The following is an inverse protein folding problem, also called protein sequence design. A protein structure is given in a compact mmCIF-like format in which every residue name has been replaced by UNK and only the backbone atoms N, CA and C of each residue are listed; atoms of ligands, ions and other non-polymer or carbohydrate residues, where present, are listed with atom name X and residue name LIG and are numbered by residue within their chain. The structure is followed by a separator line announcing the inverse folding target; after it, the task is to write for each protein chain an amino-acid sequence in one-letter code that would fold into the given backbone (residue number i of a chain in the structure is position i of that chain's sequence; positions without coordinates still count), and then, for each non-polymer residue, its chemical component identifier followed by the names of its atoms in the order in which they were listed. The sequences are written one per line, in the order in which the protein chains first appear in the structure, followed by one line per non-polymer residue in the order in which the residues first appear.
data_IF_323721637424
#
_entry.id   IF_323721637424
#
_cell.length_a   1.000
_cell.length_b   1.000
_cell.length_c   1.000
_cell.angle_alpha   90.00
_cell.angle_beta   90.00
_cell.angle_gamma   90.00
#
_symmetry.space_group_name_H-M   'P 1'
#
loop_
_entity.id
_entity.type
_entity.pdbx_description
1 polymer ?
#
# COMPACT_ATOMS: atom_id res chain seq x y z
N UNK A 1 -39.99 33.36 -17.50
CA UNK A 1 -39.59 34.48 -16.20
C UNK A 1 -39.06 33.49 -14.90
N UNK A 2 -38.10 33.19 -14.72
CA UNK A 2 -37.86 31.97 -13.66
C UNK A 2 -38.38 32.53 -12.12
N UNK A 3 -39.28 31.78 -11.55
CA UNK A 3 -39.99 31.82 -10.43
C UNK A 3 -38.75 32.62 -9.16
N UNK A 4 -39.33 33.40 -8.08
CA UNK A 4 -38.64 33.97 -7.21
C UNK A 4 -37.73 32.59 -6.31
N UNK A 5 -38.88 31.75 -6.02
CA UNK A 5 -38.49 30.07 -5.85
C UNK A 5 -37.68 29.55 -6.66
N UNK A 6 -37.79 29.16 -7.82
CA UNK A 6 -36.90 28.77 -8.46
C UNK A 6 -35.32 29.60 -8.46
N UNK A 7 -35.09 31.07 -8.52
CA UNK A 7 -33.92 31.62 -7.86
C UNK A 7 -33.19 31.41 -6.64
N UNK A 8 -34.55 31.41 -5.47
CA UNK A 8 -33.41 31.04 -4.10
C UNK A 8 -32.73 29.48 -4.36
N UNK A 9 -33.50 28.40 -4.62
CA UNK A 9 -32.99 27.24 -5.03
C UNK A 9 -32.07 27.42 -5.60
N UNK A 10 -31.62 27.87 -6.52
CA UNK A 10 -30.63 28.20 -6.79
C UNK A 10 -29.63 28.61 -7.15
N UNK A 11 -30.03 30.06 -6.09
CA UNK A 11 -28.68 30.85 -4.98
C UNK A 11 -27.91 29.59 -4.04
N UNK A 12 -28.82 29.34 -3.32
CA UNK A 12 -28.56 28.10 -2.42
C UNK A 12 -27.49 26.78 -2.83
N UNK A 13 -28.68 26.39 -3.59
CA UNK A 13 -27.47 25.53 -4.53
C UNK A 13 -25.90 26.15 -4.69
N UNK A 14 -25.93 27.34 -5.01
CA UNK A 14 -24.60 27.94 -6.07
C UNK A 14 -23.82 27.99 -4.50
N UNK A 15 -24.40 28.47 -3.28
CA UNK A 15 -23.74 28.69 -1.88
C UNK A 15 -23.32 27.27 -1.60
N UNK A 16 -24.25 26.44 -1.47
CA UNK A 16 -23.94 24.89 -0.86
C UNK A 16 -22.56 24.84 -1.81
N UNK A 17 -22.82 24.68 -3.53
CA UNK A 17 -21.30 24.07 -4.15
C UNK A 17 -20.16 24.90 -3.86
N UNK A 18 -20.34 26.28 -3.25
CA UNK A 18 -19.09 27.09 -3.19
C UNK A 18 -18.40 26.65 -1.50
N UNK A 19 -19.43 26.53 -0.92
CA UNK A 19 -18.78 25.99 0.18
C UNK A 19 -18.42 24.31 0.38
N UNK A 20 -18.86 23.65 -0.26
CA UNK A 20 -18.09 22.18 -0.49
C UNK A 20 -16.90 22.45 -1.16
N UNK A 21 -16.77 23.67 -2.55
CA UNK A 21 -15.45 23.74 -2.67
C UNK A 21 -14.17 24.37 -1.83
N UNK A 22 -14.76 25.13 -1.01
CA UNK A 22 -13.51 26.05 -0.06
C UNK A 22 -13.00 24.93 0.82
N UNK A 23 -14.35 23.89 1.44
CA UNK A 23 -13.63 22.69 2.07
C UNK A 23 -13.01 22.07 1.61
N UNK A 24 -13.13 21.40 0.34
CA UNK A 24 -12.02 20.97 -0.36
C UNK A 24 -10.93 21.39 -0.64
N UNK A 25 -10.92 22.71 -0.94
CA UNK A 25 -9.43 23.47 -1.13
C UNK A 25 -9.28 23.37 0.09
N UNK A 26 -10.15 23.60 1.66
CA UNK A 26 -8.98 23.57 2.61
C UNK A 26 -8.12 22.62 3.66
N UNK A 27 -9.07 21.13 3.25
CA UNK A 27 -8.97 19.97 3.27
C UNK A 27 -7.47 19.74 2.91
N UNK A 28 -7.50 20.18 0.93
CA UNK A 28 -6.12 19.93 0.43
C UNK A 28 -4.91 20.50 0.68
N UNK A 29 -5.39 22.22 1.24
CA UNK A 29 -4.65 22.50 1.79
C UNK A 29 -3.62 22.11 2.64
N UNK A 30 -4.27 22.06 3.79
CA UNK A 30 -3.76 21.04 4.96
C UNK A 30 -3.69 19.46 5.12
N UNK A 31 -3.15 18.90 3.66
CA UNK A 31 -3.06 17.02 3.18
C UNK A 31 -1.68 17.30 2.12
N UNK A 32 -0.58 19.17 1.93
CA UNK A 32 0.33 19.30 1.78
C UNK A 32 1.10 19.43 2.79
N UNK A 33 2.13 18.81 2.87
CA UNK A 33 3.59 18.81 3.82
C UNK A 33 4.42 19.28 2.79
N UNK A 34 5.59 19.92 4.18
CA UNK A 34 6.29 20.52 3.25
C UNK A 34 7.75 19.03 3.50
N UNK A 35 8.52 19.55 2.82
CA UNK A 35 9.36 18.22 2.64
C UNK A 35 10.05 17.54 4.22
N UNK A 36 10.25 17.94 4.48
CA UNK A 36 10.81 17.80 6.10
C UNK A 36 9.64 17.35 6.92
N UNK A 37 8.32 17.80 6.55
CA UNK A 37 7.55 17.08 7.26
C UNK A 37 6.93 15.80 6.66
N UNK A 38 7.03 15.71 5.32
CA UNK A 38 7.11 14.37 4.27
C UNK A 38 7.89 13.30 5.18
N UNK A 39 9.13 13.86 4.87
CA UNK A 39 10.35 12.99 5.27
C UNK A 39 10.03 12.68 6.90
N UNK A 40 9.43 13.37 7.85
CA UNK A 40 9.14 12.90 9.36
C UNK A 40 8.28 12.16 9.19
N UNK A 41 7.07 12.02 8.64
CA UNK A 41 5.77 11.62 8.59
C UNK A 41 6.00 10.25 7.88
N UNK A 42 7.08 10.25 6.88
CA UNK A 42 7.93 9.15 5.85
C UNK A 42 8.24 7.90 7.05
N UNK A 43 9.48 8.67 8.05
CA UNK A 43 9.68 7.82 9.05
C UNK A 43 8.59 7.29 10.36
N UNK A 44 7.99 8.05 10.71
CA UNK A 44 6.95 7.68 11.32
C UNK A 44 5.86 6.54 10.86
N UNK A 45 5.83 6.72 9.82
CA UNK A 45 4.77 5.23 8.63
C UNK A 45 5.49 3.87 9.32
N UNK A 46 6.87 3.92 9.08
CA UNK A 46 7.90 2.94 8.98
C UNK A 46 7.76 2.27 10.32
N UNK A 47 7.17 3.09 11.10
CA UNK A 47 7.92 2.63 12.40
C UNK A 47 5.86 2.13 13.15
N UNK A 48 5.27 2.62 12.87
CA UNK A 48 3.39 2.19 12.91
C UNK A 48 3.47 1.24 12.19
N UNK A 49 4.11 0.61 10.79
CA UNK A 49 3.56 -0.82 10.07
C UNK A 49 4.38 -1.41 10.46
N UNK A 50 5.34 -1.57 11.32
CA UNK A 50 5.78 -2.64 11.99
C UNK A 50 5.43 -2.91 13.42
N UNK A 51 4.61 -1.90 14.01
CA UNK A 51 3.62 -1.95 15.18
C UNK A 51 2.67 -3.06 14.60
N UNK A 52 1.88 -2.48 13.47
CA UNK A 52 0.58 -3.08 12.71
C UNK A 52 0.96 -4.40 13.03
N UNK A 53 2.49 -4.87 11.94
CA UNK A 53 2.57 -6.04 11.68
C UNK A 53 2.55 -7.35 12.61
N UNK A 54 2.96 -6.42 13.70
CA UNK A 54 3.28 -7.50 15.25
C UNK A 54 1.64 -7.57 15.76
N UNK A 55 0.96 -6.68 15.79
CA UNK A 55 -0.66 -6.33 15.84
C UNK A 55 -1.19 -7.28 15.13
N UNK A 56 -1.33 -7.67 14.08
CA UNK A 56 -1.71 -8.71 13.09
C UNK A 56 -1.79 -10.05 13.86
N UNK A 57 -0.19 -9.86 14.32
CA UNK A 57 0.06 -12.21 14.69
C UNK A 57 -1.10 -12.06 15.68
N UNK A 58 -1.07 -11.14 17.03
CA UNK A 58 -1.68 -11.48 18.38
C UNK A 58 -3.05 -11.36 18.36
N UNK A 59 -3.90 -10.51 16.87
CA UNK A 59 -5.07 -10.56 16.63
C UNK A 59 -5.22 -12.02 16.22
N UNK A 60 -4.94 -12.76 15.32
CA UNK A 60 -4.98 -13.89 14.61
C UNK A 60 -4.85 -15.31 16.30
N UNK A 61 -4.34 -15.05 17.00
CA UNK A 61 -4.15 -15.52 17.97
C UNK A 61 -5.36 -15.53 19.26
N UNK A 62 -5.89 -14.56 19.21
CA UNK A 62 -6.91 -14.09 19.82
C UNK A 62 -8.30 -14.58 19.46
N UNK A 63 -8.24 -14.32 17.80
CA UNK A 63 -9.45 -14.67 17.28
C UNK A 63 -9.21 -16.34 17.24
N UNK A 64 -7.82 -16.93 17.34
CA UNK A 64 -8.15 -18.65 16.93
C UNK A 64 -8.31 -19.07 18.14
N UNK A 65 -8.03 -18.72 19.28
CA UNK A 65 -8.57 -19.03 20.78
C UNK A 65 -10.47 -19.24 20.97
N UNK A 66 -11.20 -18.41 19.97
CA UNK A 66 -11.76 -18.11 20.18
C UNK A 66 -13.14 -18.87 18.71
N UNK A 67 -11.91 -19.91 18.16
CA UNK A 67 -12.64 -20.65 16.85
C UNK A 67 -12.78 -19.70 15.66
N UNK A 68 -12.75 -18.76 15.83
CA UNK A 68 -12.82 -17.43 14.86
C UNK A 68 -12.01 -17.20 13.92
N UNK A 69 -10.94 -17.73 14.23
CA UNK A 69 -9.74 -17.97 12.98
C UNK A 69 -10.13 -17.66 11.62
N UNK A 70 -9.55 -16.30 10.89
CA UNK A 70 -9.20 -16.30 9.34
C UNK A 70 -9.07 -17.63 9.03
N UNK A 71 -10.05 -18.35 7.80
CA UNK A 71 -10.15 -19.16 6.86
C UNK A 71 -9.06 -18.69 5.60
N UNK A 72 -9.05 -17.48 5.62
CA UNK A 72 -8.03 -16.94 4.01
C UNK A 72 -7.07 -15.94 5.15
N UNK A 73 -6.31 -15.57 4.33
CA UNK A 73 -5.42 -14.92 4.40
C UNK A 73 -6.32 -13.42 4.41
N UNK A 74 -6.38 -13.06 5.98
CA UNK A 74 -7.30 -11.86 5.93
C UNK A 74 -6.26 -10.39 6.16
N UNK A 75 -6.20 -9.63 6.09
CA UNK A 75 -5.41 -8.29 6.63
C UNK A 75 -6.18 -7.47 7.42
N UNK A 76 -5.16 -6.32 8.20
CA UNK A 76 -5.50 -6.37 9.50
C UNK A 76 -6.53 -5.31 9.93
N UNK A 77 -6.92 -4.78 8.03
CA UNK A 77 -7.91 -3.85 8.63
C UNK A 77 -9.48 -4.89 8.64
N UNK A 78 -9.37 -5.78 7.42
CA UNK A 78 -10.70 -6.98 8.03
C UNK A 78 -10.34 -7.39 9.54
N UNK A 79 -9.49 -8.28 9.91
CA UNK A 79 -9.49 -8.17 11.40
C UNK A 79 -9.98 -7.53 12.26
N UNK A 80 -9.67 -6.51 12.15
CA UNK A 80 -9.86 -5.08 13.43
C UNK A 80 -11.46 -5.06 13.28
N UNK A 81 -12.21 -5.64 12.32
CA UNK A 81 -13.72 -5.09 11.80
C UNK A 81 -14.13 -6.20 12.31
N UNK A 82 -13.73 -7.09 12.14
CA UNK A 82 -14.38 -8.63 12.46
C UNK A 82 -13.91 -8.12 14.52
N UNK A 83 -13.31 -7.84 14.65
CA UNK A 83 -13.18 -7.25 16.30
C UNK A 83 -14.69 -7.01 16.72
N UNK A 84 -14.73 -5.87 15.91
CA UNK A 84 -16.00 -5.10 16.16
C UNK A 84 -17.79 -5.65 16.26
N UNK A 85 -17.40 -6.57 14.83
CA UNK A 85 -18.68 -7.17 14.60
C UNK A 85 -19.23 -8.68 15.82
N UNK A 86 -17.89 -9.52 16.42
CA UNK A 86 -18.04 -10.27 17.23
C UNK A 86 -18.20 -9.61 18.15
N UNK A 87 -17.55 -8.38 18.85
CA UNK A 87 -17.85 -7.67 19.83
C UNK A 87 -19.61 -7.54 20.21
N UNK A 88 -19.82 -6.80 18.82
CA UNK A 88 -21.64 -6.96 18.83
C UNK A 88 -22.09 -7.80 19.10
N UNK A 89 -21.99 -8.91 18.53
CA UNK A 89 -22.72 -10.49 18.46
C UNK A 89 -22.78 -11.20 20.02
N UNK A 90 -20.95 -11.27 20.34
CA UNK A 90 -21.17 -12.51 21.61
C UNK A 90 -20.79 -11.58 22.59
N UNK A 91 -22.07 -12.04 23.81
CA UNK A 91 -21.75 -11.53 24.75
C UNK A 91 -20.31 -11.96 25.35
N UNK A 92 -19.09 -11.26 26.08
CA UNK A 92 -18.09 -11.55 26.89
C UNK A 92 -17.15 -11.43 25.93
N UNK A 93 -17.00 -11.47 24.67
CA UNK A 93 -15.89 -11.62 24.00
C UNK A 93 -14.70 -11.36 23.81
N UNK A 94 -14.93 -9.89 24.31
CA UNK A 94 -13.26 -9.15 24.70
C UNK A 94 -13.27 -8.84 26.12
N UNK A 95 -14.61 -8.66 26.59
CA UNK A 95 -14.67 -8.48 28.16
C UNK A 95 -14.32 -9.61 29.33
N UNK A 96 -13.54 -10.09 28.89
CA UNK A 96 -12.75 -11.89 29.89
C UNK A 96 -11.57 -11.75 29.96
N UNK A 97 -10.88 -10.22 29.38
CA UNK A 97 -10.12 -9.62 30.00
C UNK A 97 -9.75 -9.08 31.50
N UNK A 98 -9.09 -9.89 32.73
CA UNK A 98 -9.17 -9.51 34.03
C UNK A 98 -9.28 -8.13 34.48
N UNK A 99 -9.28 -7.13 33.83
CA UNK A 99 -9.95 -5.53 33.89
C UNK A 99 -11.03 -4.97 32.89
N UNK A 100 -11.88 -5.12 33.61
CA UNK A 100 -13.33 -4.38 32.58
C UNK A 100 -12.89 -3.41 31.97
N UNK A 101 -12.21 -3.06 31.10
CA UNK A 101 -12.43 -1.43 30.12
C UNK A 101 -13.61 -2.19 29.32
N UNK A 102 -14.51 -1.25 29.33
CA UNK A 102 -15.67 -0.91 28.47
C UNK A 102 -15.13 -0.69 26.92
N UNK A 103 -15.51 -1.71 25.84
CA UNK A 103 -15.20 -1.28 24.99
C UNK A 103 -15.42 -0.69 23.99
N UNK A 104 -14.86 0.56 24.10
CA UNK A 104 -15.05 1.40 22.92
C UNK A 104 -14.73 1.53 21.18
N UNK A 105 -15.81 0.99 20.78
CA UNK A 105 -15.67 0.41 19.32
C UNK A 105 -15.01 2.42 18.12
N UNK A 106 -15.03 3.00 19.51
CA UNK A 106 -14.38 3.98 18.55
C UNK A 106 -12.69 3.86 18.63
N UNK A 107 -12.20 3.29 20.12
CA UNK A 107 -11.18 3.13 19.67
C UNK A 107 -10.83 1.72 18.91
N UNK A 108 -11.55 0.77 18.32
CA UNK A 108 -11.34 -0.31 17.25
C UNK A 108 -11.58 0.20 16.24
N UNK A 109 -12.91 1.66 15.57
CA UNK A 109 -12.77 2.23 14.71
C UNK A 109 -11.11 2.98 14.49
N UNK A 110 -10.87 3.81 15.10
CA UNK A 110 -9.50 4.64 15.35
C UNK A 110 -8.39 3.42 14.83
N UNK A 111 -8.48 2.60 15.64
CA UNK A 111 -6.86 1.39 15.28
C UNK A 111 -7.52 0.88 13.56
N UNK A 112 -8.24 1.04 13.28
CA UNK A 112 -8.73 0.52 11.77
C UNK A 112 -8.29 1.68 10.61
N UNK A 113 -8.98 3.05 11.27
CA UNK A 113 -8.70 3.86 10.18
C UNK A 113 -6.38 4.09 10.72
N UNK A 114 -6.62 3.89 11.33
CA UNK A 114 -4.66 4.28 12.01
C UNK A 114 -3.79 3.45 10.93
N UNK A 115 -4.48 1.73 10.96
CA UNK A 115 -4.32 0.90 9.75
C UNK A 115 -3.94 1.61 8.37
N UNK A 116 -5.45 2.04 7.72
CA UNK A 116 -5.35 2.33 6.87
C UNK A 116 -4.51 3.64 6.23
N UNK A 117 -3.96 4.61 7.16
CA UNK A 117 -3.87 5.78 6.99
C UNK A 117 -1.87 5.01 7.01
N UNK A 118 -1.83 4.36 7.55
CA UNK A 118 -0.35 3.85 7.31
C UNK A 118 -0.43 3.18 6.35
N UNK A 119 -0.97 1.83 5.83
CA UNK A 119 -0.53 1.36 4.49
C UNK A 119 -0.96 1.89 3.50
N UNK A 120 -1.96 3.05 3.33
CA UNK A 120 -2.10 3.67 1.97
C UNK A 120 -1.49 5.24 1.80
N UNK A 121 -0.07 5.34 2.78
CA UNK A 121 0.79 6.43 3.12
C UNK A 121 0.20 7.83 3.19
N UNK A 122 -1.19 7.97 3.91
CA UNK A 122 -1.47 9.07 4.12
C UNK A 122 -0.61 9.63 5.46
N UNK A 123 0.20 10.40 4.63
CA UNK A 123 1.42 11.06 5.52
C UNK A 123 0.74 12.33 6.39
N UNK A 124 -0.55 13.29 5.75
CA UNK A 124 -0.90 14.39 6.41
C UNK A 124 -1.17 14.05 7.97
N UNK A 125 -2.08 12.37 7.51
CA UNK A 125 -2.84 11.94 8.76
C UNK A 125 -1.94 11.46 10.05
N UNK A 126 -0.56 10.67 9.40
CA UNK A 126 -0.04 10.18 10.17
C UNK A 126 1.02 10.90 10.99
N UNK A 127 1.23 12.13 10.71
CA UNK A 127 1.71 13.09 11.02
C UNK A 127 1.14 14.19 12.04
N UNK A 128 0.21 14.21 11.79
CA UNK A 128 -0.72 15.03 12.71
C UNK A 128 -1.65 13.45 14.16
N UNK A 129 -1.69 12.38 13.66
CA UNK A 129 -2.44 11.60 14.24
C UNK A 129 -1.91 10.21 15.00
N UNK A 130 -0.42 10.21 14.96
CA UNK A 130 0.96 9.46 14.97
C UNK A 130 0.46 8.91 16.34
N UNK A 131 0.50 9.81 17.28
CA UNK A 131 0.43 9.14 19.37
C UNK A 131 -0.80 8.63 19.31
N UNK A 132 -2.19 9.37 19.21
CA UNK A 132 -3.33 8.73 18.94
C UNK A 132 -3.31 6.90 17.85
N UNK A 133 -2.58 7.27 17.01
CA UNK A 133 -2.73 5.56 16.71
C UNK A 133 -2.17 4.58 17.25
N UNK A 134 -0.94 4.79 17.41
CA UNK A 134 -0.10 4.13 18.99
C UNK A 134 -0.85 3.42 19.87
N UNK A 135 -1.66 4.80 20.49
CA UNK A 135 -2.60 4.68 21.60
C UNK A 135 -4.03 3.39 21.53
N UNK A 136 -4.58 3.76 20.40
CA UNK A 136 -5.62 2.18 20.03
C UNK A 136 -5.26 1.53 19.68
N UNK A 137 -3.57 0.84 19.10
CA UNK A 137 -3.15 -0.37 18.96
C UNK A 137 -2.94 -0.94 20.60
N UNK A 138 -2.61 0.25 21.43
CA UNK A 138 -1.79 0.03 22.66
C UNK A 138 -3.43 -0.86 23.44
N UNK A 139 -4.06 -0.05 23.62
CA UNK A 139 -5.45 -0.45 23.70
C UNK A 139 -5.84 -1.43 22.71
N UNK A 140 -6.41 -1.81 21.58
CA UNK A 140 -6.86 -2.75 21.20
C UNK A 140 -5.29 -3.98 22.03
N UNK A 141 -4.33 -4.00 21.58
CA UNK A 141 -3.38 -5.16 22.39
C UNK A 141 -4.06 -5.58 23.83
N UNK A 142 -3.83 -4.31 24.58
CA UNK A 142 -4.52 -5.19 26.28
C UNK A 142 -5.89 -5.24 25.66
N UNK A 143 -7.15 -4.85 25.11
CA UNK A 143 -7.91 -5.85 25.22
C UNK A 143 -8.35 -7.03 24.87
N UNK A 144 -7.27 -7.65 23.96
CA UNK A 144 -7.05 -8.98 23.23
C UNK A 144 -6.03 -9.81 24.42
N UNK A 145 -5.55 -9.44 25.72
CA UNK A 145 -4.81 -10.00 26.71
C UNK A 145 -3.02 -9.94 26.06
N UNK A 146 -2.78 -9.11 25.13
CA UNK A 146 -1.46 -8.96 24.41
C UNK A 146 -0.71 -7.85 25.10
N UNK A 147 -0.57 -7.95 26.31
CA UNK A 147 0.08 -7.21 27.36
C UNK A 147 1.93 -6.55 27.00
N UNK A 148 1.93 -7.50 26.22
CA UNK A 148 3.85 -7.51 26.37
C UNK A 148 3.84 -7.11 24.98
N UNK A 149 3.24 -7.44 23.57
CA UNK A 149 2.81 -6.48 22.90
C UNK A 149 2.71 -4.50 22.91
N UNK A 150 1.52 -4.36 24.23
CA UNK A 150 1.44 -3.16 24.47
C UNK A 150 1.98 -2.49 25.01
N UNK A 151 3.32 -3.33 25.77
CA UNK A 151 4.66 -2.69 26.06
C UNK A 151 5.59 -2.02 24.88
N UNK A 152 5.30 -3.11 24.34
CA UNK A 152 6.52 -2.45 23.10
C UNK A 152 6.12 -1.37 22.75
N UNK A 153 4.64 -1.48 22.14
CA UNK A 153 4.31 -0.12 21.50
C UNK A 153 4.07 1.07 22.13
N UNK A 154 4.18 0.94 23.48
CA UNK A 154 4.43 2.34 24.41
C UNK A 154 6.00 2.62 24.56
N UNK A 155 6.97 1.87 23.80
CA UNK A 155 8.30 1.93 24.11
C UNK A 155 8.27 2.68 22.32
N UNK A 156 7.98 2.34 21.56
CA UNK A 156 7.99 2.82 20.43
C UNK A 156 7.13 4.38 20.29
N UNK A 157 6.46 4.83 20.52
CA UNK A 157 5.54 6.23 21.49
C UNK A 157 6.73 6.57 22.11
N UNK A 158 7.22 6.32 22.85
CA UNK A 158 8.46 6.98 23.58
C UNK A 158 9.23 7.83 22.24
N UNK A 159 9.54 6.63 21.60
CA UNK A 159 10.96 6.73 20.78
C UNK A 159 10.75 7.67 19.64
N UNK A 160 9.24 7.92 19.25
CA UNK A 160 8.32 8.81 18.74
C UNK A 160 8.80 10.38 19.21
N UNK A 161 8.17 10.26 20.11
CA UNK A 161 8.32 11.54 21.08
C UNK A 161 9.48 12.38 21.41
N UNK A 162 10.45 11.50 21.66
CA UNK A 162 12.08 12.06 21.96
C UNK A 162 12.26 11.70 20.72
N UNK A 163 13.23 13.61 20.59
CA UNK A 163 13.74 14.05 18.99
C UNK A 163 15.49 13.01 19.68
N UNK A 164 15.84 12.86 20.65
CA UNK A 164 17.12 13.01 20.81
C UNK A 164 17.36 10.42 20.16
N UNK A 165 15.92 10.26 19.99
CA UNK A 165 16.04 8.67 19.35
C UNK A 165 15.73 9.08 18.01
N UNK A 166 15.72 9.56 17.30
CA UNK A 166 15.79 10.29 15.70
C UNK A 166 16.58 9.19 15.15
N UNK A 167 16.28 8.60 13.74
CA UNK A 167 17.03 7.67 13.55
C UNK A 167 16.97 5.78 13.79
N UNK A 168 16.67 5.80 14.90
CA UNK A 168 16.46 4.32 15.99
C UNK A 168 15.28 3.55 15.17
N UNK A 169 15.28 3.06 14.34
CA UNK A 169 14.16 2.31 13.85
C UNK A 169 13.55 1.05 14.66
N UNK A 170 12.51 0.76 15.16
CA UNK A 170 11.77 0.40 16.30
C UNK A 170 11.72 -1.06 15.30
N UNK A 171 11.97 -2.38 16.42
CA UNK A 171 10.94 -4.03 15.71
C UNK A 171 12.48 -4.16 14.06
N UNK A 172 13.26 -3.51 13.66
CA UNK A 172 13.87 -4.01 12.27
C UNK A 172 14.86 -5.67 12.66
N UNK A 173 14.35 -6.46 12.08
CA UNK A 173 14.99 -7.39 11.60
C UNK A 173 16.03 -7.42 10.38
N UNK A 174 17.38 -7.74 11.02
CA UNK A 174 18.70 -7.83 9.61
C UNK A 174 18.15 -8.78 8.91
N UNK A 175 18.30 -8.48 7.56
CA UNK A 175 18.10 -9.66 6.19
C UNK A 175 18.99 -11.00 6.64
N UNK A 176 20.17 -11.26 6.92
CA UNK A 176 20.79 -12.28 7.24
C UNK A 176 19.72 -13.51 8.71
N UNK A 177 19.30 -12.90 9.61
CA UNK A 177 18.44 -13.39 10.60
C UNK A 177 17.53 -13.58 9.70
N UNK A 178 16.76 -13.30 8.92
CA UNK A 178 15.14 -13.60 8.16
C UNK A 178 15.76 -14.51 7.68
N UNK A 179 16.70 -14.70 6.80
CA UNK A 179 16.83 -15.57 5.56
C UNK A 179 17.75 -17.15 6.15
N UNK A 180 18.14 -16.67 7.58
CA UNK A 180 18.62 -18.18 8.18
C UNK A 180 17.49 -18.81 8.84
N UNK A 181 16.58 -17.78 9.07
CA UNK A 181 15.50 -18.12 10.06
C UNK A 181 14.52 -19.47 8.59
N UNK A 182 14.62 -18.47 7.72
CA UNK A 182 13.65 -19.52 6.85
C UNK A 182 13.94 -20.41 6.31
N UNK A 183 15.76 -20.60 6.02
CA UNK A 183 16.72 -21.56 5.84
C UNK A 183 16.48 -22.91 6.97
N UNK A 184 16.00 -22.83 8.20
CA UNK A 184 16.26 -23.87 9.30
C UNK A 184 14.82 -24.42 8.52
N UNK A 185 13.43 -23.97 8.50
CA UNK A 185 12.90 -24.22 8.36
C UNK A 185 12.34 -25.85 7.34
N UNK A 186 12.58 -26.25 7.35
CA UNK A 186 12.16 -27.64 6.85
C UNK A 186 10.86 -28.61 5.92
N UNK A 187 10.02 -27.70 6.57
CA UNK A 187 8.70 -27.98 6.11
C UNK A 187 8.06 -27.48 5.60
N UNK A 188 7.14 -27.69 4.63
CA UNK A 188 6.40 -26.73 3.61
C UNK A 188 4.87 -25.97 4.18
N UNK A 189 4.60 -26.66 5.61
CA UNK A 189 3.58 -25.72 6.45
C UNK A 189 3.99 -24.24 6.87
N UNK A 190 3.30 -23.46 6.60
CA UNK A 190 3.33 -22.22 7.65
C UNK A 190 3.16 -22.19 8.76
N UNK A 191 4.42 -22.09 9.40
CA UNK A 191 5.05 -21.82 11.00
C UNK A 191 4.94 -20.16 11.04
N UNK A 192 5.20 -20.67 12.90
CA UNK A 192 5.62 -19.09 13.39
C UNK A 192 7.10 -18.17 12.84
N UNK A 193 8.13 -19.02 12.85
CA UNK A 193 8.96 -18.32 12.40
C UNK A 193 8.81 -18.20 10.97
N UNK A 194 8.31 -19.13 10.21
CA UNK A 194 7.67 -18.52 8.34
C UNK A 194 7.18 -17.23 8.42
N UNK A 195 6.21 -16.99 9.46
CA UNK A 195 5.46 -15.91 9.91
C UNK A 195 6.29 -14.52 10.24
N UNK A 196 7.41 -14.83 11.50
CA UNK A 196 7.86 -13.53 11.63
C UNK A 196 9.00 -13.07 10.85
N UNK A 197 9.31 -14.13 9.68
CA UNK A 197 10.28 -13.83 8.80
C UNK A 197 9.37 -13.08 7.80
N UNK A 198 8.28 -13.40 7.54
CA UNK A 198 7.66 -12.52 6.90
C UNK A 198 7.40 -11.39 6.91
N UNK A 199 7.07 -11.26 8.16
CA UNK A 199 7.00 -9.82 8.62
C UNK A 199 8.41 -8.99 8.60
N UNK A 200 8.88 -9.60 9.03
CA UNK A 200 10.47 -8.81 8.81
C UNK A 200 10.55 -8.87 7.56
N UNK A 201 10.52 -9.35 6.27
CA UNK A 201 10.92 -9.21 4.77
C UNK A 201 9.91 -7.65 4.44
N UNK A 202 8.59 -8.07 4.71
CA UNK A 202 7.49 -7.13 4.20
C UNK A 202 7.86 -5.78 5.13
N UNK A 203 8.33 -5.41 6.35
CA UNK A 203 8.55 -4.55 6.70
C UNK A 203 10.20 -3.58 5.84
N UNK A 204 10.94 -4.45 5.08
CA UNK A 204 11.59 -4.07 4.25
C UNK A 204 11.57 -3.54 2.84
N UNK A 205 9.74 -4.45 2.38
CA UNK A 205 9.63 -4.15 1.46
C UNK A 205 9.11 -2.86 1.60
N UNK A 206 8.04 -2.80 2.66
CA UNK A 206 7.28 -1.32 3.27
C UNK A 206 8.16 0.06 2.89
N UNK A 207 9.26 -0.61 3.46
CA UNK A 207 10.76 0.85 3.38
C UNK A 207 10.47 1.10 2.27
N UNK A 208 10.96 0.19 1.47
CA UNK A 208 10.67 1.02 -0.17
C UNK A 208 10.11 1.58 -0.52
N UNK A 209 8.57 0.98 -0.20
CA UNK A 209 7.24 1.68 -0.78
C UNK A 209 7.20 3.04 -0.31
N UNK A 210 7.12 2.98 0.91
CA UNK A 210 6.80 4.58 1.47
C UNK A 210 8.28 5.94 1.31
N UNK A 211 9.65 5.28 1.26
CA UNK A 211 10.48 5.76 0.82
C UNK A 211 11.39 6.26 -0.55
N UNK A 212 10.98 5.46 -1.41
CA UNK A 212 11.29 5.66 -2.68
C UNK A 212 9.82 5.51 -3.73
N UNK A 213 9.40 4.78 -3.60
CA UNK A 213 8.19 4.55 -4.74
C UNK A 213 6.46 5.65 -4.37
N UNK A 214 6.17 5.55 -3.35
CA UNK A 214 4.98 6.53 -3.14
C UNK A 214 5.65 7.78 -3.40
N UNK A 215 6.60 8.55 -2.70
CA UNK A 215 7.19 10.08 -3.13
C UNK A 215 7.36 9.80 -4.99
N UNK A 216 7.82 8.93 -5.61
CA UNK A 216 7.91 9.11 -7.25
C UNK A 216 6.39 8.75 -7.81
N UNK A 217 5.97 8.04 -7.74
CA UNK A 217 4.51 8.08 -8.00
C UNK A 217 3.78 9.28 -8.02
N UNK A 218 3.92 9.88 -6.74
CA UNK A 218 3.11 11.34 -6.43
C UNK A 218 3.55 12.32 -7.27
N UNK A 219 5.20 12.06 -7.20
CA UNK A 219 5.90 13.19 -8.18
C UNK A 219 5.43 13.09 -9.30
N UNK A 220 5.89 12.09 -10.00
CA UNK A 220 5.20 11.84 -11.13
C UNK A 220 3.42 12.33 -11.69
N UNK A 221 2.59 11.84 -10.25
CA UNK A 221 1.27 11.81 -10.79
C UNK A 221 1.12 13.70 -10.79
N UNK A 222 1.98 14.25 -9.82
CA UNK A 222 1.72 15.87 -10.49
C UNK A 222 2.72 16.64 -11.17
N UNK A 223 3.88 15.97 -11.73
CA UNK A 223 4.39 16.49 -12.58
C UNK A 223 3.41 16.25 -13.77
N UNK A 224 2.93 15.35 -14.33
CA UNK A 224 1.99 15.12 -15.78
C UNK A 224 0.75 15.49 -15.22
N UNK A 225 0.49 16.37 -14.17
CA UNK A 225 -1.08 16.92 -13.82
C UNK A 225 -2.20 16.33 -14.40
N UNK A 226 -1.79 14.45 -13.40
CA UNK A 226 -3.07 13.56 -13.65
C UNK A 226 -3.89 13.71 -12.53
N UNK A 227 -3.77 14.87 -11.61
CA UNK A 227 -4.56 14.77 -11.15
C UNK A 227 -4.97 16.17 -10.26
N UNK A 228 -5.81 16.85 -10.10
CA UNK A 228 -6.47 18.51 -9.86
C UNK A 228 -6.32 18.52 -8.10
N UNK A 229 -6.22 17.60 -7.63
CA UNK A 229 -6.22 17.49 -5.62
C UNK A 229 -5.12 17.19 -5.18
N UNK A 230 -3.90 17.12 -5.80
CA UNK A 230 -2.35 17.04 -5.29
C UNK A 230 -2.61 16.94 -3.48
N UNK A 231 -1.57 15.67 -3.06
CA UNK A 231 -1.44 15.88 -1.55
C UNK A 231 -0.82 15.30 -1.36
N UNK A 232 0.02 15.20 0.17
CA UNK A 232 1.15 14.29 0.36
C UNK A 232 0.31 12.85 0.79
N UNK A 233 -0.65 12.31 0.05
CA UNK A 233 -1.47 11.02 0.43
C UNK A 233 -0.87 9.93 -0.93
N UNK A 234 -0.22 8.63 0.01
CA UNK A 234 0.36 8.10 -1.75
C UNK A 234 -0.67 6.90 -1.17
N UNK A 235 -1.77 6.80 -1.92
CA UNK A 235 -3.04 5.85 -1.97
C UNK A 235 -2.81 4.81 -3.17
N UNK A 236 -2.43 4.04 -2.98
CA UNK A 236 -2.25 2.99 -4.16
C UNK A 236 -3.58 2.46 -4.82
N UNK A 237 -4.98 2.76 -4.56
CA UNK A 237 -5.88 2.19 -5.76
C UNK A 237 -6.13 3.54 -6.39
N UNK A 238 -5.80 4.45 -5.57
CA UNK A 238 -5.90 5.53 -6.99
C UNK A 238 -4.48 5.64 -7.84
N UNK A 239 -3.53 5.40 -7.55
CA UNK A 239 -2.51 5.10 -8.44
C UNK A 239 -3.02 4.06 -9.62
N UNK A 240 -2.82 3.71 -9.36
CA UNK A 240 -3.45 2.40 -9.83
C UNK A 240 -4.04 2.61 -11.14
N UNK A 241 -5.70 2.87 -10.86
CA UNK A 241 -6.46 4.13 -11.87
C UNK A 241 -5.79 5.04 -12.56
N UNK A 242 -4.83 5.88 -11.81
CA UNK A 242 -4.34 6.74 -12.84
C UNK A 242 -3.23 6.47 -13.59
N UNK A 243 -2.33 5.55 -13.35
CA UNK A 243 -1.25 5.06 -14.12
C UNK A 243 -1.64 4.49 -15.07
N UNK A 244 -2.51 3.44 -14.83
CA UNK A 244 -2.81 2.31 -15.97
C UNK A 244 -4.38 2.38 -17.04
N UNK A 245 -5.17 3.69 -16.40
CA UNK A 245 -6.18 3.82 -17.06
C UNK A 245 -6.61 5.39 -17.50
N UNK A 246 -5.65 6.00 -16.91
CA UNK A 246 -5.82 7.87 -17.37
C UNK A 246 -4.39 8.25 -17.48
N UNK A 247 -3.25 7.50 -18.12
CA UNK A 247 -2.37 7.84 -18.16
C UNK A 247 -1.85 7.08 -19.96
N UNK A 248 -1.20 8.16 -20.68
CA UNK A 248 -1.23 7.44 -22.40
C UNK A 248 0.40 6.24 -21.99
N UNK A 249 0.62 5.82 -22.82
CA UNK A 249 1.90 5.11 -22.86
C UNK A 249 2.90 5.78 -23.21
N UNK A 250 3.23 7.71 -24.28
CA UNK A 250 3.65 8.09 -24.44
C UNK A 250 4.09 8.94 -23.31
N UNK A 251 3.72 9.02 -22.22
CA UNK A 251 4.01 9.46 -20.81
C UNK A 251 5.13 8.63 -20.41
N UNK A 252 5.50 7.40 -20.50
CA UNK A 252 6.36 6.60 -19.79
C UNK A 252 7.65 6.78 -20.27
N UNK A 253 9.00 6.29 -19.95
CA UNK A 253 10.04 5.89 -20.44
C UNK A 253 9.76 4.50 -20.53
N UNK A 254 10.27 3.98 -21.81
CA UNK A 254 10.45 2.52 -21.97
C UNK A 254 11.32 2.35 -21.70
N UNK A 255 11.75 1.65 -20.26
CA UNK A 255 12.89 0.50 -19.70
C UNK A 255 13.78 0.28 -20.70
N UNK A 256 14.83 -0.49 -20.79
CA UNK A 256 15.73 -1.04 -21.86
C UNK A 256 15.22 -2.57 -21.70
N UNK A 257 15.13 -3.61 -22.85
CA UNK A 257 14.56 -4.51 -22.90
C UNK A 257 13.31 -4.60 -22.98
N UNK A 258 12.59 -3.47 -22.55
CA UNK A 258 10.87 -3.79 -22.84
C UNK A 258 10.59 -4.11 -24.54
N UNK A 259 9.74 -5.22 -24.92
CA UNK A 259 9.83 -5.44 -25.98
C UNK A 259 8.95 -4.85 -27.16
N UNK A 260 7.46 -4.86 -25.98
CA UNK A 260 6.26 -4.57 -26.75
C UNK A 260 5.72 -3.60 -25.71
N UNK A 261 4.08 -2.58 -25.85
CA UNK A 261 3.48 -2.40 -24.67
C UNK A 261 3.03 -3.01 -23.82
N UNK A 262 2.32 -4.25 -24.42
CA UNK A 262 1.85 -5.07 -23.48
C UNK A 262 2.68 -5.80 -22.38
N UNK A 263 4.08 -5.81 -22.47
CA UNK A 263 4.77 -6.36 -21.14
C UNK A 263 4.87 -4.88 -20.45
N UNK A 264 5.67 -3.69 -20.73
CA UNK A 264 5.31 -2.92 -20.48
C UNK A 264 4.60 -2.25 -19.54
N UNK A 265 2.62 -2.40 -19.51
CA UNK A 265 1.51 -2.47 -19.30
C UNK A 265 1.61 -3.55 -17.95
N UNK A 266 1.68 -4.60 -18.07
CA UNK A 266 2.04 -6.15 -17.21
C UNK A 266 2.66 -5.75 -16.33
N UNK A 267 4.25 -5.37 -16.82
CA UNK A 267 5.60 -4.73 -15.67
C UNK A 267 4.74 -3.61 -14.99
N UNK A 268 4.46 -2.84 -15.14
CA UNK A 268 3.43 -1.66 -14.26
C UNK A 268 2.49 -2.65 -13.41
N UNK A 269 1.68 -3.13 -13.96
CA UNK A 269 0.97 -4.06 -13.13
C UNK A 269 1.11 -4.83 -11.95
N UNK A 270 2.41 -5.79 -12.25
CA UNK A 270 2.79 -5.99 -11.41
C UNK A 270 3.51 -5.54 -10.04
N UNK A 271 4.00 -4.24 -10.41
CA UNK A 271 4.89 -3.35 -9.42
C UNK A 271 3.35 -3.12 -8.26
N UNK A 272 2.12 -2.69 -8.92
CA UNK A 272 1.73 -1.91 -8.51
C UNK A 272 0.67 -3.28 -7.39
N UNK A 273 0.48 -4.25 -8.10
CA UNK A 273 0.14 -5.34 -7.55
C UNK A 273 0.97 -5.71 -6.24
N UNK A 274 2.32 -5.79 -6.53
CA UNK A 274 4.02 -6.09 -5.07
C UNK A 274 3.34 -5.08 -4.25
N UNK A 275 3.25 -3.58 -4.40
CA UNK A 275 2.84 -2.69 -3.62
C UNK A 275 1.71 -3.02 -3.12
N UNK A 276 0.67 -3.66 -3.62
CA UNK A 276 -0.68 -4.09 -2.71
C UNK A 276 -0.69 -5.09 -1.54
N UNK A 277 0.03 -6.20 -2.09
CA UNK A 277 0.44 -7.24 -1.25
C UNK A 277 1.29 -6.66 -0.26
N UNK A 278 2.24 -5.95 0.01
CA UNK A 278 3.19 -5.38 0.87
C UNK A 278 2.57 -4.62 1.85
N UNK A 279 1.20 -3.78 1.67
CA UNK A 279 0.35 -3.06 2.28
C UNK A 279 -0.72 -3.53 2.88
N UNK A 280 -1.01 -4.52 2.21
CA UNK A 280 -2.35 -5.56 3.08
C UNK A 280 -2.06 -7.07 3.45
N UNK A 281 -0.78 -6.84 3.95
CA UNK A 281 0.02 -8.05 5.05
C UNK A 281 -0.22 -9.56 4.33
N UNK A 282 0.04 -9.55 3.01
CA UNK A 282 -0.18 -10.60 2.20
C UNK A 282 1.27 -11.56 2.33
N UNK A 283 1.51 -11.76 3.60
CA UNK A 283 2.77 -12.61 3.82
C UNK A 283 3.00 -13.81 3.05
N UNK A 284 2.63 -14.87 2.59
CA UNK A 284 2.31 -16.00 1.64
C UNK A 284 3.03 -15.16 0.47
N UNK A 285 2.40 -14.40 -0.04
CA UNK A 285 2.92 -13.53 -1.50
C UNK A 285 4.06 -12.87 -1.60
N UNK A 286 3.70 -12.15 -0.10
CA UNK A 286 5.65 -11.58 0.40
C UNK A 286 6.90 -12.46 0.30
N UNK A 287 6.81 -13.85 0.61
CA UNK A 287 7.41 -14.36 0.81
C UNK A 287 7.71 -15.25 -0.43
N UNK A 288 7.23 -15.29 -1.34
CA UNK A 288 7.15 -15.88 -2.10
C UNK A 288 7.65 -15.38 -3.45
N UNK A 289 7.13 -13.93 -3.71
CA UNK A 289 7.00 -12.64 -4.43
C UNK A 289 8.28 -12.08 -4.23
N UNK A 290 9.00 -11.39 -3.22
CA UNK A 290 9.41 -10.50 -3.00
C UNK A 290 10.47 -9.93 -4.20
N UNK A 291 11.53 -10.61 -4.64
CA UNK A 291 12.51 -10.46 -5.51
C UNK A 291 11.85 -9.82 -6.40
N UNK A 292 10.70 -10.68 -7.06
CA UNK A 292 9.90 -10.03 -8.30
C UNK A 292 9.26 -8.65 -8.22
N UNK A 293 8.57 -8.42 -6.84
CA UNK A 293 8.09 -7.04 -6.63
C UNK A 293 9.09 -6.34 -6.38
N UNK A 294 10.66 -6.18 -6.24
CA UNK A 294 11.35 -5.48 -5.94
C UNK A 294 12.37 -4.94 -7.67
N UNK A 295 12.53 -6.12 -8.21
CA UNK A 295 12.39 -5.97 -9.79
C UNK A 295 10.88 -5.27 -10.35
N UNK A 296 10.10 -5.32 -10.36
CA UNK A 296 8.97 -4.63 -10.40
C UNK A 296 8.91 -3.49 -10.31
N UNK A 297 9.48 -2.72 -9.11
CA UNK A 297 9.57 -1.18 -8.39
C UNK A 297 10.59 -0.82 -9.30
N UNK A 298 11.81 -1.35 -9.41
CA UNK A 298 12.98 -0.97 -10.16
C UNK A 298 12.24 -0.68 -11.76
N UNK A 299 11.65 -1.61 -12.41
CA UNK A 299 11.06 -1.44 -13.75
C UNK A 299 10.67 0.03 -13.37
N UNK A 300 9.18 -0.02 -12.66
CA UNK A 300 8.00 1.46 -12.39
C UNK A 300 9.14 2.84 -11.91
N UNK A 301 9.98 2.77 -11.37
CA UNK A 301 10.73 3.40 -11.21
C UNK A 301 11.37 3.90 -12.35
N UNK A 302 11.82 3.34 -13.24
CA UNK A 302 12.89 3.56 -14.43
C UNK A 302 11.96 4.23 -15.61
N UNK A 303 10.69 3.60 -15.55
CA UNK A 303 9.37 3.96 -16.42
C UNK A 303 8.86 5.18 -15.95
N UNK A 304 8.83 5.78 -15.40
CA UNK A 304 8.45 6.81 -14.37
C UNK A 304 9.47 8.31 -14.47
N UNK A 305 10.91 7.52 -15.19
CA UNK A 305 11.98 8.72 -15.02
C UNK A 305 12.60 9.54 -13.63
N UNK A 306 12.93 7.83 -12.79
CA UNK A 306 13.25 7.92 -11.50
C UNK A 306 14.17 7.29 -11.41
N UNK A 307 15.30 7.38 -11.71
CA UNK A 307 16.85 6.64 -12.01
C UNK A 307 17.21 6.95 -10.50
N UNK A 308 17.54 7.74 -9.89
CA UNK A 308 17.82 7.62 -8.32
C UNK A 308 17.33 6.96 -7.19
N UNK A 309 15.61 6.90 -7.45
CA UNK A 309 15.20 5.72 -6.51
C UNK A 309 15.18 4.38 -7.12
N UNK A 310 15.32 4.44 -8.76
CA UNK A 310 15.56 3.09 -8.93
C UNK A 310 16.81 2.25 -8.20
N UNK A 311 17.77 2.71 -8.51
CA UNK A 311 18.87 2.88 -7.86
C UNK A 311 18.92 1.86 -6.56
N UNK A 312 18.26 3.14 -5.85
CA UNK A 312 18.49 2.81 -4.16
C UNK A 312 17.87 1.42 -4.01
N UNK A 313 16.43 1.03 -4.66
CA UNK A 313 15.82 -0.12 -4.94
C UNK A 313 16.60 -1.39 -5.00
N UNK A 314 17.26 -0.94 -6.25
CA UNK A 314 17.63 -1.76 -6.63
C UNK A 314 19.07 -2.65 -5.73
N UNK A 315 19.79 -1.41 -5.18
CA UNK A 315 21.21 -1.85 -4.06
C UNK A 315 19.74 -2.45 -3.02
N UNK A 316 18.89 -2.58 -2.73
CA UNK A 316 17.89 -2.51 -1.41
C UNK A 316 17.48 -4.30 -2.17
N UNK A 317 17.10 -4.81 -3.32
CA UNK A 317 16.92 -6.14 -4.02
C UNK A 317 17.87 -6.75 -3.76
N UNK A 318 19.67 -5.94 -4.33
CA UNK A 318 21.20 -6.87 -4.67
C UNK A 318 21.25 -7.48 -3.02
N UNK A 319 21.24 -6.29 -1.66
CA UNK A 319 21.59 -7.23 -0.30
C UNK A 319 20.83 -8.03 -0.16
N UNK A 320 19.06 -8.22 -0.25
CA UNK A 320 18.68 -9.12 0.22
C UNK A 320 18.59 -10.37 -0.73
N UNK A 321 19.10 -10.30 -1.80
CA UNK A 321 19.53 -12.01 -2.90
C UNK A 321 21.19 -12.22 -2.13
N UNK A 322 21.98 -11.26 -1.93
CA UNK A 322 23.25 -11.76 -1.24
C UNK A 322 23.05 -12.62 0.03
N UNK A 323 22.40 -12.24 0.83
CA UNK A 323 22.00 -12.36 2.66
C UNK A 323 22.06 -13.55 2.14
N UNK A 324 20.72 -13.60 1.03
CA UNK A 324 19.80 -14.83 1.35
C UNK A 324 21.12 -16.00 0.64
N UNK A 325 21.97 -15.58 -0.67
CA UNK A 325 22.73 -16.63 -1.06
C UNK A 325 23.46 -16.83 0.09
N UNK A 326 23.99 -16.32 0.61
CA UNK A 326 25.21 -16.50 1.25
C UNK A 326 24.37 -17.71 2.22
N UNK A 327 23.64 -17.69 3.22
CA UNK A 327 23.09 -18.26 3.93
C UNK A 327 22.43 -19.77 3.59
N UNK A 328 22.15 -19.68 2.03
CA UNK A 328 22.05 -20.65 1.43
C UNK A 328 23.39 -21.78 0.88
N UNK A 329 24.24 -20.79 0.84
CA UNK A 329 25.83 -21.42 0.54
C UNK A 329 26.20 -21.70 1.46
N UNK A 330 25.99 -21.49 2.81
CA UNK A 330 26.29 -21.96 4.60
C UNK A 330 25.31 -22.67 4.81
N UNK A 331 24.30 -23.26 4.45
CA UNK A 331 23.15 -24.27 4.63
C UNK A 331 23.77 -25.82 3.80
N UNK A 332 23.50 -26.94 4.71
CA UNK A 332 23.68 -28.31 4.15
C UNK A 332 22.57 -28.19 3.47
N UNK A 333 23.64 -28.71 2.05
CA UNK A 333 22.19 -28.96 0.57
C UNK A 333 20.91 -30.19 0.90
N UNK A 334 20.08 -30.12 1.06
CA UNK A 334 18.64 -30.83 1.22
C UNK A 334 18.92 -32.04 0.18
N UNK A 335 18.98 -33.23 0.21
CA UNK A 335 18.91 -34.39 -0.60
C UNK A 335 18.27 -34.00 -1.94
N UNK A 336 18.87 -33.91 -3.10
CA UNK A 336 17.84 -33.64 -4.43
C UNK A 336 16.72 -34.06 -5.02
N UNK A 337 15.79 -34.86 -4.02
CA UNK A 337 14.39 -35.48 -4.65
C UNK A 337 13.55 -33.91 -4.18
N UNK A 338 14.09 -32.62 -4.09
CA UNK A 338 12.91 -31.64 -3.39
C UNK A 338 13.03 -30.33 -4.24
N UNK A 339 14.12 -30.51 -4.99
CA UNK A 339 14.71 -29.18 -6.08
C UNK A 339 14.13 -29.34 -7.25
N UNK A 340 13.79 -30.40 -7.71
CA UNK A 340 12.47 -30.33 -9.13
C UNK A 340 11.46 -29.43 -9.18
N UNK A 341 12.00 -28.09 -9.05
CA UNK A 341 10.41 -27.28 -9.43
C UNK A 341 11.17 -25.58 -9.88
N UNK A 342 12.57 -25.41 -9.70
CA UNK A 342 12.51 -23.88 -9.26
C UNK A 342 13.27 -23.51 -10.65
N UNK A 343 13.59 -24.18 -11.61
CA UNK A 343 14.10 -23.80 -12.93
C UNK A 343 12.80 -23.87 -14.29
N UNK A 344 12.31 -23.14 -14.44
CA UNK A 344 11.67 -22.98 -16.23
C UNK A 344 11.17 -21.61 -16.05
N UNK A 345 11.55 -20.74 -16.73
CA UNK A 345 11.64 -19.58 -17.62
C UNK A 345 12.83 -18.75 -17.71
N UNK A 346 13.78 -19.32 -18.29
CA UNK A 346 15.01 -18.46 -18.59
C UNK A 346 14.23 -18.08 -20.33
N UNK A 347 14.17 -16.66 -20.50
CA UNK A 347 13.57 -15.80 -21.57
C UNK A 347 14.64 -16.42 -22.31
N UNK A 348 14.08 -16.92 -23.76
CA UNK A 348 15.23 -17.13 -24.63
C UNK A 348 15.24 -15.57 -25.84
N UNK A 349 16.73 -14.92 -25.86
CA UNK A 349 17.38 -14.21 -26.74
C UNK A 349 16.64 -14.18 -27.85
N UNK A 350 15.57 -13.58 -28.22
CA UNK A 350 15.08 -12.97 -29.44
C UNK A 350 15.69 -12.01 -30.10
N UNK A 351 16.68 -12.01 -31.70
CA UNK A 351 17.16 -10.53 -32.03
C UNK A 351 16.05 -9.71 -31.88
N UNK A 352 16.64 -7.88 -31.65
CA UNK A 352 15.82 -6.95 -31.41
C UNK A 352 15.26 -6.52 -33.61
N UNK A 353 14.32 -6.15 -33.57
CA UNK A 353 14.51 -5.61 -34.63
C UNK A 353 14.66 -3.81 -35.14
N UNK A 354 14.75 -3.68 -35.95
CA UNK A 354 15.35 -2.19 -36.17
C UNK A 354 14.14 -1.35 -35.68
N UNK A 355 14.37 0.11 -35.77
CA UNK A 355 13.60 1.08 -35.47
C UNK A 355 12.62 1.68 -36.49
N UNK A 356 10.97 1.92 -36.05
CA UNK A 356 10.46 2.64 -37.03
C UNK A 356 8.92 2.61 -36.98
N UNK A 357 8.47 3.07 -36.27
CA UNK A 357 6.98 3.13 -35.95
C UNK A 357 5.96 1.78 -35.37
N UNK A 358 5.99 1.96 -34.13
CA UNK A 358 4.49 0.99 -33.83
C UNK A 358 3.19 1.20 -34.49
N UNK A 359 2.93 0.05 -35.35
CA UNK A 359 1.01 0.14 -35.90
C UNK A 359 0.72 -0.16 -34.38
N UNK A 360 -0.61 1.39 -34.79
CA UNK A 360 -2.02 1.06 -33.83
C UNK A 360 -2.97 -0.36 -34.16
N UNK A 361 -2.53 -1.14 -33.48
CA UNK A 361 -3.73 -1.85 -32.77
C UNK A 361 -4.97 -1.34 -32.01
N UNK A 362 -5.85 -1.01 -32.10
CA UNK A 362 -6.82 -0.87 -31.44
C UNK A 362 -6.93 -1.01 -30.21
N UNK A 363 -7.26 -1.02 -29.27
CA UNK A 363 -7.29 -1.68 -28.09
C UNK A 363 -8.76 -2.14 -27.82
N UNK A 364 -8.47 -3.38 -27.44
CA UNK A 364 -9.64 -4.24 -27.16
C UNK A 364 -10.01 -3.90 -26.03
N UNK A 365 -9.93 -3.02 -25.25
CA UNK A 365 -10.36 -2.79 -24.13
C UNK A 365 -12.01 -1.55 -23.71
N UNK A 366 -12.86 -2.31 -24.46
CA UNK A 366 -13.82 -1.75 -24.33
C UNK A 366 -15.06 -2.70 -23.66
N UNK A 367 -15.13 -3.94 -23.44
CA UNK A 367 -15.58 -3.96 -22.60
C UNK A 367 -15.97 -4.40 -21.13
N UNK A 368 -16.84 -3.12 -20.61
CA UNK A 368 -17.98 -2.86 -19.62
C UNK A 368 -17.84 -3.35 -18.01
N UNK A 369 -17.35 -2.31 -17.48
CA UNK A 369 -17.53 -2.35 -16.08
C UNK A 369 -18.30 -0.99 -16.09
N UNK A 370 -19.60 -0.93 -15.07
CA UNK A 370 -20.74 -0.41 -15.59
C UNK A 370 -20.31 1.82 -14.92
N UNK A 371 -20.98 2.51 -15.38
CA UNK A 371 -20.58 3.76 -15.92
C UNK A 371 -20.50 4.75 -14.69
N UNK A 372 -19.20 4.48 -14.13
CA UNK A 372 -19.06 6.34 -12.74
C UNK A 372 -19.84 6.89 -13.47
N UNK A 373 -20.51 7.71 -12.42
CA UNK A 373 -21.57 9.25 -12.46
C UNK A 373 -20.83 9.92 -13.12
N UNK A 374 -19.76 10.22 -13.63
CA UNK A 374 -18.27 11.39 -13.86
C UNK A 374 -18.65 11.11 -15.32
N UNK A 375 -18.24 9.74 -15.80
CA UNK A 375 -18.55 8.93 -17.01
C UNK A 375 -19.55 9.38 -18.13
N UNK A 376 -20.91 9.74 -17.10
CA UNK A 376 -22.32 10.16 -17.97
C UNK A 376 -22.08 11.77 -18.16
N UNK A 377 -21.15 12.18 -17.29
CA UNK A 377 -21.36 13.90 -17.19
C UNK A 377 -20.22 14.09 -18.48
N UNK A 378 -19.58 13.86 -18.49
CA UNK A 378 -18.63 13.85 -20.12
C UNK A 378 -19.30 13.31 -20.91
N UNK A 379 -20.13 12.73 -21.19
CA UNK A 379 -20.63 12.03 -22.33
C UNK A 379 -22.05 13.09 -22.62
N UNK A 380 -22.67 13.58 -21.93
CA UNK A 380 -23.91 14.47 -21.90
C UNK A 380 -22.96 15.83 -22.44
N UNK A 381 -21.89 16.45 -21.90
CA UNK A 381 -21.08 17.68 -22.54
C UNK A 381 -20.76 17.29 -23.98
N UNK A 382 -20.25 16.40 -24.43
CA UNK A 382 -19.34 15.72 -25.39
C UNK A 382 -20.86 15.36 -26.40
N UNK A 383 -21.96 15.04 -26.32
CA UNK A 383 -22.93 15.18 -27.33
C UNK A 383 -23.68 16.03 -27.46
N UNK A 384 -23.18 17.73 -26.30
CA UNK A 384 -24.06 18.61 -26.89
C UNK A 384 -23.16 19.48 -27.95
N UNK A 385 -22.23 19.27 -27.78
CA UNK A 385 -20.90 19.84 -28.82
C UNK A 385 -21.38 19.45 -29.56
N UNK A 386 -21.27 17.92 -30.67
CA UNK A 386 -21.48 17.69 -31.12
C UNK A 386 -22.73 17.69 -32.32
N UNK A 387 -23.38 18.29 -31.38
CA UNK A 387 -24.63 18.98 -31.98
C UNK A 387 -24.47 20.03 -32.50
N UNK A 388 -23.68 20.71 -31.98
CA UNK A 388 -23.61 22.56 -32.22
C UNK A 388 -22.84 22.52 -33.24
N UNK A 389 -21.71 21.36 -33.63
CA UNK A 389 -21.64 21.39 -35.28
C UNK A 389 -21.67 20.74 -36.37
N UNK A 390 -23.25 20.12 -36.79
CA UNK A 390 -23.92 19.78 -37.83
C UNK A 390 -24.59 20.54 -37.66
N UNK A 391 -25.15 22.26 -37.18
CA UNK A 391 -25.90 22.51 -37.65
C UNK A 391 -25.45 24.16 -38.36
N UNK A 392 -24.01 24.54 -38.29
CA UNK A 392 -23.40 25.24 -39.87
C UNK A 392 -22.59 24.52 -40.40
N UNK A 393 -23.21 23.35 -41.25
CA UNK A 393 -22.46 23.20 -42.21
C UNK A 393 -23.64 22.85 -43.77
#
# INVERSE_FOLDING_TARGET
MTSSAQRRKQKEKERRARLKNQIRLQRLANNRLSRNEEQQAVETCKHLHRCLMLLRGEIKVFLASWGLAPRRDEDTSTMLRNLIDYNEIIPTFISLTPNRVEIDKRTLLKAVYARNATCHGNLPAVLRERQSFLLAWIEVAIMIGAHSLATRFRRTLNLLNDPSQSGKKAFTVPPYIIFQSLASERTRKWTKTKEAAAISLNSHLFDVVVEELGPSLNQFIKANRLRDDWSSTMDVYKDKNLLLDDCCVETFVVPHGTTNQEELINRLEKAIDGRHAVCHDEHRHVIDNWPTYLTDFVFLLTAIDCPSAATRVQAKLDLLLTERDKVNANATPLPSSQLAFRRRRSLSVGKPPQAGQWIRRKSMWLKRSPPSVIGAACRKVLKKMTKQTITMS
#
